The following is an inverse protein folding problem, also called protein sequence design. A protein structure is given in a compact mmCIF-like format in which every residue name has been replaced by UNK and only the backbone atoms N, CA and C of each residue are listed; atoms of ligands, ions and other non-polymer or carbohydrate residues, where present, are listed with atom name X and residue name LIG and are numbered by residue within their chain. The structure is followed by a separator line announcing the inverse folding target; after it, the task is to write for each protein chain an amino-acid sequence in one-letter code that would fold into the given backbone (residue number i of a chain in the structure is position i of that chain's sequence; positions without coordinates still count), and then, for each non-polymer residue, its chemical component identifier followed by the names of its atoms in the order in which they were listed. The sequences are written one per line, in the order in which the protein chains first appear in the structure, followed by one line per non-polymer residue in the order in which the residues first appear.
data_IF_875318107359
#
_entry.id   IF_875318107359
#
_cell.length_a   1.000
_cell.length_b   1.000
_cell.length_c   1.000
_cell.angle_alpha   90.00
_cell.angle_beta   90.00
_cell.angle_gamma   90.00
#
_symmetry.space_group_name_H-M   'P 1'
#
loop_
_entity.id
_entity.type
_entity.pdbx_description
1 polymer ?
#
# COMPACT_ATOMS: atom_id res chain seq x y z
N UNK A 1 -5.83 58.43 -10.50
CA UNK A 1 -6.70 57.47 -9.72
C UNK A 1 -6.48 56.19 -10.31
N UNK A 2 -5.33 55.59 -9.65
CA UNK A 2 -4.39 54.05 -9.85
C UNK A 2 -5.32 53.30 -10.39
N UNK A 3 -5.81 53.35 -11.92
CA UNK A 3 -6.90 51.86 -12.28
C UNK A 3 -5.99 50.63 -12.34
N UNK A 4 -4.58 50.90 -12.55
CA UNK A 4 -3.55 49.74 -12.98
C UNK A 4 -3.86 49.11 -11.15
N UNK A 5 -3.64 49.58 -10.15
CA UNK A 5 -3.64 48.55 -8.99
C UNK A 5 -4.61 47.65 -8.37
N UNK A 6 -5.88 48.30 -8.88
CA UNK A 6 -7.37 47.75 -9.08
C UNK A 6 -7.34 46.55 -10.06
N UNK A 7 -6.52 46.58 -11.00
CA UNK A 7 -6.66 45.29 -12.34
C UNK A 7 -5.73 44.31 -12.15
N UNK A 8 -4.92 44.69 -11.18
CA UNK A 8 -3.36 43.95 -10.96
C UNK A 8 -4.07 42.72 -9.92
N UNK A 9 -4.62 43.50 -8.61
CA UNK A 9 -5.67 42.80 -7.67
C UNK A 9 -5.95 41.74 -8.08
N UNK A 10 -7.13 42.17 -9.15
CA UNK A 10 -8.42 41.50 -9.36
C UNK A 10 -7.92 39.79 -10.39
N UNK A 11 -6.50 40.43 -11.23
CA UNK A 11 -5.74 39.23 -11.72
C UNK A 11 -5.18 38.56 -10.62
N UNK A 12 -4.46 38.34 -9.48
CA UNK A 12 -4.16 37.73 -8.91
C UNK A 12 -5.10 37.04 -7.96
N UNK A 13 -5.71 37.57 -7.60
CA UNK A 13 -7.04 36.77 -6.81
C UNK A 13 -7.56 36.00 -7.65
N UNK A 14 -8.07 36.37 -9.02
CA UNK A 14 -8.75 35.32 -10.31
C UNK A 14 -7.78 34.01 -10.46
N UNK A 15 -6.58 34.06 -10.48
CA UNK A 15 -5.25 32.96 -10.35
C UNK A 15 -5.42 32.81 -9.54
N UNK A 16 -5.16 33.01 -7.65
CA UNK A 16 -4.90 32.23 -6.42
C UNK A 16 -6.61 31.59 -6.93
N UNK A 17 -7.83 31.61 -7.05
CA UNK A 17 -9.13 30.82 -6.90
C UNK A 17 -8.84 29.73 -8.13
N UNK A 18 -8.43 30.12 -9.10
CA UNK A 18 -8.00 29.44 -10.46
C UNK A 18 -7.17 28.19 -9.39
N UNK A 19 -5.52 27.97 -8.92
CA UNK A 19 -5.11 27.55 -8.36
C UNK A 19 -5.90 26.47 -7.17
N UNK A 20 -6.56 27.27 -6.67
CA UNK A 20 -7.30 26.86 -5.77
C UNK A 20 -8.32 25.59 -6.29
N UNK A 21 -9.34 25.97 -6.99
CA UNK A 21 -9.86 24.68 -7.61
C UNK A 21 -9.41 24.03 -8.00
N UNK A 22 -8.35 24.09 -8.95
CA UNK A 22 -7.54 22.91 -9.75
C UNK A 22 -6.57 22.32 -8.95
N UNK A 23 -6.59 22.70 -7.73
CA UNK A 23 -5.57 22.14 -6.39
C UNK A 23 -6.88 21.18 -6.06
N UNK A 24 -8.01 21.42 -5.88
CA UNK A 24 -8.92 20.50 -5.01
C UNK A 24 -9.46 19.63 -6.02
N UNK A 25 -9.93 19.91 -7.37
CA UNK A 25 -9.79 18.89 -8.24
C UNK A 25 -8.95 17.86 -8.67
N UNK A 26 -7.47 17.84 -8.65
CA UNK A 26 -6.69 17.27 -8.61
C UNK A 26 -6.28 16.08 -7.61
N UNK A 27 -6.80 16.66 -6.23
CA UNK A 27 -7.08 16.00 -4.84
C UNK A 27 -7.99 15.07 -5.31
N UNK A 28 -9.11 15.34 -5.97
CA UNK A 28 -10.39 14.58 -6.38
C UNK A 28 -10.00 13.24 -7.23
N UNK A 29 -9.09 13.88 -7.91
CA UNK A 29 -9.40 12.74 -9.45
C UNK A 29 -7.99 11.44 -8.97
N UNK A 30 -6.74 12.27 -8.03
CA UNK A 30 -5.75 11.55 -7.89
C UNK A 30 -6.19 10.56 -6.65
N UNK A 31 -6.47 11.10 -5.26
CA UNK A 31 -7.20 10.30 -4.09
C UNK A 31 -8.61 9.99 -3.97
N UNK A 32 -9.60 10.97 -4.37
CA UNK A 32 -10.89 10.64 -3.81
C UNK A 32 -11.81 9.55 -4.53
N UNK A 33 -11.19 9.53 -6.05
CA UNK A 33 -12.11 8.39 -6.88
C UNK A 33 -11.59 7.19 -7.13
N UNK A 34 -9.91 6.85 -6.77
CA UNK A 34 -9.40 5.39 -6.69
C UNK A 34 -10.17 5.04 -5.28
N UNK A 35 -9.66 5.95 -4.26
CA UNK A 35 -10.36 5.28 -3.18
C UNK A 35 -11.86 4.39 -3.44
N UNK A 36 -12.60 5.83 -3.69
CA UNK A 36 -14.02 5.21 -4.23
C UNK A 36 -14.19 3.93 -5.13
N UNK A 37 -13.60 3.55 -6.30
CA UNK A 37 -13.32 2.75 -6.98
C UNK A 37 -12.89 1.36 -6.00
N UNK A 38 -11.88 1.03 -5.39
CA UNK A 38 -11.53 0.50 -4.57
C UNK A 38 -13.02 -0.21 -3.39
N UNK A 39 -13.64 0.94 -3.29
CA UNK A 39 -14.28 0.68 -1.79
C UNK A 39 -15.50 -0.31 -2.65
N UNK A 40 -15.50 -0.12 -4.20
CA UNK A 40 -16.85 -0.44 -4.87
C UNK A 40 -16.51 -1.66 -5.59
N UNK A 41 -15.75 -2.14 -5.66
CA UNK A 41 -14.61 -3.64 -5.61
C UNK A 41 -14.11 -4.29 -4.89
N UNK A 42 -14.78 -4.06 -3.40
CA UNK A 42 -14.97 -4.90 -2.45
C UNK A 42 -13.49 -4.99 -1.74
N UNK A 43 -12.75 -3.92 -2.11
CA UNK A 43 -10.87 -3.76 -1.83
C UNK A 43 -10.97 -2.59 -1.04
N UNK A 44 -10.05 -3.03 -0.37
CA UNK A 44 -9.30 -1.52 0.32
C UNK A 44 -8.40 -0.84 -0.40
N UNK A 45 -8.49 0.40 -0.06
CA UNK A 45 -7.38 1.62 -0.42
C UNK A 45 -6.23 1.82 0.49
N UNK A 46 -4.98 1.34 -0.09
CA UNK A 46 -4.04 2.16 1.00
C UNK A 46 -3.66 3.36 0.08
N UNK A 47 -3.58 4.32 1.48
CA UNK A 47 -3.43 5.72 0.79
C UNK A 47 -1.50 5.18 0.64
N UNK A 48 -0.63 4.76 1.50
CA UNK A 48 0.47 4.85 1.46
C UNK A 48 0.82 4.26 -0.57
N UNK A 49 0.28 3.46 -0.72
CA UNK A 49 0.98 2.62 -2.00
C UNK A 49 -0.30 2.95 -3.19
N UNK A 50 -0.82 3.82 -3.00
CA UNK A 50 -1.81 4.22 -3.58
C UNK A 50 -2.38 2.96 -4.64
N UNK A 51 -2.46 1.74 -4.13
CA UNK A 51 -3.10 0.58 -4.41
C UNK A 51 -4.13 0.38 -4.08
N UNK A 52 -4.97 -0.48 -5.13
CA UNK A 52 -6.20 -0.87 -4.56
C UNK A 52 -5.89 -2.72 -3.85
N UNK A 53 -5.55 -2.86 -2.56
CA UNK A 53 -5.48 -4.60 -2.08
C UNK A 53 -6.89 -4.85 -1.82
N UNK A 54 -6.71 -6.43 -1.95
CA UNK A 54 -7.65 -7.30 -2.09
C UNK A 54 -7.12 -8.68 -1.16
N UNK A 55 -8.08 -8.20 0.07
CA UNK A 55 -7.30 -9.33 1.19
C UNK A 55 -7.74 -10.30 0.29
N UNK A 56 -6.80 -11.52 0.58
CA UNK A 56 -6.45 -12.99 0.11
C UNK A 56 -7.10 -13.67 1.28
N UNK A 57 -7.96 -15.03 0.97
CA UNK A 57 -7.90 -15.41 2.80
C UNK A 57 -6.99 -16.43 3.02
N UNK A 58 -6.36 -16.61 3.98
CA UNK A 58 -5.28 -17.42 3.91
C UNK A 58 -5.29 -18.82 3.91
N UNK A 59 -6.16 -19.65 4.44
CA UNK A 59 -6.34 -20.73 4.03
C UNK A 59 -6.72 -21.22 2.75
N UNK A 60 -6.80 -19.84 1.56
CA UNK A 60 -7.05 -20.14 -0.03
C UNK A 60 -5.50 -20.27 -0.41
N UNK A 61 -4.59 -19.62 0.28
CA UNK A 61 -3.10 -19.66 -0.48
C UNK A 61 -1.95 -20.83 0.61
N UNK A 62 -2.96 -21.36 1.48
CA UNK A 62 -2.10 -22.14 2.43
C UNK A 62 -2.61 -23.79 2.57
N UNK A 63 -3.87 -23.49 1.45
CA UNK A 63 -4.71 -25.06 1.56
C UNK A 63 -5.08 -25.62 2.51
N UNK A 64 -5.03 -24.67 4.16
CA UNK A 64 -4.95 -25.33 5.38
C UNK A 64 -6.75 -25.08 5.76
N UNK A 65 -7.45 -25.91 6.09
CA UNK A 65 -8.65 -26.13 6.12
C UNK A 65 -9.11 -24.97 7.72
N UNK A 66 -9.57 -24.12 7.31
CA UNK A 66 -10.06 -23.54 8.50
C UNK A 66 -11.19 -23.86 9.89
N UNK A 67 -10.38 -23.37 10.82
CA UNK A 67 -10.21 -24.18 12.16
C UNK A 67 -9.73 -25.23 12.56
N UNK A 68 -8.95 -25.73 11.72
CA UNK A 68 -8.18 -26.67 12.20
C UNK A 68 -6.53 -25.92 13.08
N UNK A 69 -6.16 -26.28 14.23
CA UNK A 69 -5.08 -26.37 15.01
C UNK A 69 -4.26 -27.08 14.91
N UNK A 70 -3.10 -26.49 14.54
CA UNK A 70 -1.72 -27.42 14.75
C UNK A 70 -1.72 -27.71 15.88
N UNK A 71 -1.53 -29.31 15.84
CA UNK A 71 -1.15 -30.53 16.92
C UNK A 71 0.05 -30.15 17.76
N UNK A 72 0.08 -29.71 18.63
CA UNK A 72 1.60 -29.47 18.88
C UNK A 72 2.93 -30.08 18.91
N UNK A 73 3.01 -31.60 17.52
CA UNK A 73 4.17 -32.21 17.55
C UNK A 73 4.50 -31.41 16.26
N UNK A 74 3.17 -31.00 15.46
CA UNK A 74 3.48 -30.16 13.99
C UNK A 74 4.08 -29.03 14.34
N UNK A 75 3.92 -28.25 15.49
CA UNK A 75 4.68 -27.29 15.62
C UNK A 75 5.93 -27.05 16.36
N UNK A 76 6.18 -28.09 16.87
CA UNK A 76 7.49 -28.71 17.34
C UNK A 76 8.43 -29.02 16.15
N UNK A 77 7.76 -29.89 15.40
CA UNK A 77 8.23 -30.53 13.75
C UNK A 77 8.90 -29.04 13.09
N UNK A 78 7.64 -27.51 12.88
CA UNK A 78 8.08 -26.93 12.09
C UNK A 78 9.07 -26.41 12.45
N UNK A 79 9.24 -25.91 13.98
CA UNK A 79 10.53 -25.19 14.38
C UNK A 79 11.26 -25.61 14.14
N UNK A 80 11.98 -27.14 14.42
CA UNK A 80 12.95 -27.23 14.25
C UNK A 80 13.29 -27.91 12.59
N UNK A 81 12.52 -28.29 11.38
CA UNK A 81 12.97 -28.00 10.36
C UNK A 81 13.10 -26.38 9.74
N UNK A 82 12.40 -25.15 10.36
CA UNK A 82 12.66 -23.85 10.10
C UNK A 82 14.58 -23.55 10.56
N UNK A 83 14.21 -23.93 11.35
CA UNK A 83 16.12 -23.57 12.37
C UNK A 83 17.00 -24.49 11.53
N UNK A 84 16.71 -25.64 11.23
CA UNK A 84 17.83 -26.27 10.38
C UNK A 84 17.94 -26.08 9.07
N UNK A 85 17.34 -25.51 8.63
CA UNK A 85 16.97 -24.71 7.02
C UNK A 85 17.64 -23.30 7.22
N UNK A 86 17.19 -22.24 7.86
CA UNK A 86 18.19 -21.33 8.60
C UNK A 86 20.09 -21.67 8.44
N UNK A 87 20.13 -22.36 9.41
CA UNK A 87 21.82 -22.69 9.39
C UNK A 87 22.05 -23.73 8.35
N UNK A 88 21.64 -24.33 7.29
CA UNK A 88 21.92 -24.79 5.83
C UNK A 88 21.79 -23.44 5.15
N UNK A 89 20.97 -22.55 5.60
CA UNK A 89 21.17 -20.87 4.29
C UNK A 89 22.38 -20.40 4.83
N UNK A 90 22.74 -20.13 5.86
CA UNK A 90 24.28 -19.39 6.58
C UNK A 90 25.03 -20.15 5.81
N UNK A 91 25.26 -21.76 6.16
CA UNK A 91 26.82 -22.30 5.64
C UNK A 91 26.41 -22.19 4.23
N UNK A 92 25.77 -22.08 3.14
CA UNK A 92 25.68 -21.92 1.77
C UNK A 92 26.17 -20.62 1.33
N UNK A 93 25.50 -19.52 2.06
CA UNK A 93 26.00 -18.32 2.05
C UNK A 93 27.60 -18.12 2.22
N UNK A 94 27.99 -18.40 3.47
CA UNK A 94 29.38 -18.47 3.74
C UNK A 94 30.63 -19.07 2.70
N UNK A 95 29.99 -20.58 1.96
CA UNK A 95 30.51 -21.33 1.00
C UNK A 95 30.18 -19.85 -0.40
N UNK A 96 29.35 -19.36 -0.91
CA UNK A 96 29.22 -18.50 -1.84
C UNK A 96 30.40 -17.60 -1.54
N UNK A 97 31.09 -17.35 -0.42
CA UNK A 97 31.64 -15.55 -0.52
C UNK A 97 33.06 -16.38 -0.32
N UNK A 98 33.16 -17.39 -0.36
CA UNK A 98 34.91 -18.04 -0.56
C UNK A 98 35.58 -18.12 -1.40
N UNK A 99 34.36 -18.17 -2.73
CA UNK A 99 35.11 -18.28 -4.12
C UNK A 99 35.01 -16.52 -4.81
#
# INVERSE_FOLDING_TARGET
MNDRLINRMKVIFLVLFGVGVAGVWAYQWFWARPAKACAEAEAWWDNGSRTCARPVFLSDVTGRPVGVKRTPEQIETARTKSGLKREAQVQKEAAAKKD
#
